data_IF_169293454348
#
_entry.id   IF_169293454348
#
_cell.length_a   1.000
_cell.length_b   1.000
_cell.length_c   1.000
_cell.angle_alpha   90.00
_cell.angle_beta   90.00
_cell.angle_gamma   90.00
#
_symmetry.space_group_name_H-M   'P 1'
#
loop_
_entity.id
_entity.type
_entity.pdbx_description
1 polymer ?
#
# COMPACT_ATOMS: atom_id res chain seq x y z
N UNK A 1 23.10 44.22 -64.44
CA UNK A 1 21.92 43.37 -63.91
C UNK A 1 22.88 42.85 -62.26
N UNK A 2 22.38 43.37 -61.16
CA UNK A 2 22.70 42.74 -60.22
C UNK A 2 21.88 42.05 -59.18
N UNK A 3 22.24 40.81 -59.43
CA UNK A 3 21.29 39.88 -57.89
C UNK A 3 21.93 39.84 -56.84
N UNK A 4 20.71 39.85 -55.71
CA UNK A 4 21.16 40.24 -54.99
C UNK A 4 20.74 39.21 -54.32
N UNK A 5 21.66 38.13 -53.82
CA UNK A 5 21.23 36.94 -52.99
C UNK A 5 20.59 37.04 -51.45
N UNK A 6 19.82 37.13 -51.12
CA UNK A 6 19.01 36.95 -49.44
C UNK A 6 19.10 35.92 -48.93
N UNK A 7 20.25 35.92 -48.14
CA UNK A 7 20.15 34.73 -46.99
C UNK A 7 19.24 34.33 -45.72
N UNK A 8 18.27 33.49 -45.99
CA UNK A 8 17.38 33.59 -44.65
C UNK A 8 18.30 32.75 -43.59
N UNK A 9 18.68 33.08 -42.54
CA UNK A 9 19.49 32.85 -41.47
C UNK A 9 18.03 31.93 -40.52
N UNK A 10 18.01 30.80 -40.31
CA UNK A 10 16.87 30.12 -39.56
C UNK A 10 17.54 30.04 -38.26
N UNK A 11 17.20 31.05 -37.32
CA UNK A 11 17.52 30.65 -36.20
C UNK A 11 17.22 29.68 -35.46
N UNK A 12 17.18 28.40 -35.12
CA UNK A 12 16.82 27.84 -34.24
C UNK A 12 16.60 27.78 -32.43
N UNK A 13 16.19 28.29 -32.13
CA UNK A 13 15.45 28.19 -30.47
C UNK A 13 15.19 27.33 -30.10
N UNK A 14 16.56 26.40 -29.53
CA UNK A 14 16.88 25.39 -28.75
C UNK A 14 16.01 25.93 -26.97
N UNK A 15 14.63 25.21 -27.22
CA UNK A 15 14.35 24.75 -25.79
C UNK A 15 14.73 24.50 -24.88
N UNK A 16 15.35 24.56 -23.46
CA UNK A 16 15.70 23.61 -22.86
C UNK A 16 14.83 22.85 -22.23
N UNK A 17 15.16 21.64 -22.27
CA UNK A 17 14.10 20.03 -21.96
C UNK A 17 14.53 20.35 -20.27
N UNK A 18 13.77 20.89 -19.54
CA UNK A 18 13.65 20.07 -18.06
C UNK A 18 13.67 18.81 -18.00
N UNK A 19 14.79 18.17 -17.80
CA UNK A 19 15.05 16.68 -16.85
C UNK A 19 13.93 16.97 -16.14
N UNK A 20 12.67 16.26 -16.40
CA UNK A 20 12.21 15.57 -15.06
C UNK A 20 12.84 14.46 -14.24
N UNK A 21 13.15 14.83 -13.04
CA UNK A 21 14.08 13.97 -12.01
C UNK A 21 13.49 12.32 -12.27
N UNK A 22 14.35 11.81 -11.89
CA UNK A 22 13.68 10.18 -12.34
C UNK A 22 13.33 10.05 -11.05
N UNK A 23 12.16 9.36 -10.92
CA UNK A 23 11.43 8.67 -10.14
C UNK A 23 12.23 8.00 -8.44
N UNK A 24 11.54 8.51 -7.24
CA UNK A 24 12.63 7.95 -6.35
C UNK A 24 12.66 6.26 -6.47
N UNK A 25 14.46 5.96 -6.67
CA UNK A 25 14.26 4.47 -6.75
C UNK A 25 14.17 4.04 -5.15
N UNK A 26 13.70 3.05 -4.94
CA UNK A 26 13.38 2.17 -3.91
C UNK A 26 14.58 1.06 -3.72
N UNK A 27 15.71 1.56 -2.63
CA UNK A 27 16.59 0.60 -2.92
C UNK A 27 16.34 -0.20 -2.16
N UNK A 28 17.24 -1.44 -2.07
CA UNK A 28 16.49 -2.95 -1.64
C UNK A 28 17.09 -2.85 -0.04
N UNK A 29 17.30 -1.98 0.62
CA UNK A 29 17.88 -1.72 2.29
C UNK A 29 16.82 -1.11 2.54
N UNK A 30 16.10 0.18 1.58
CA UNK A 30 15.00 0.77 2.37
C UNK A 30 13.86 -0.05 2.93
N UNK A 31 13.33 0.61 4.05
CA UNK A 31 12.00 -0.12 4.51
C UNK A 31 10.76 0.36 3.68
N UNK A 32 9.99 -0.53 3.83
CA UNK A 32 9.17 -0.60 2.50
C UNK A 32 7.29 -0.58 3.36
N UNK A 33 6.43 0.60 2.84
CA UNK A 33 5.50 0.71 3.81
C UNK A 33 3.96 0.47 2.63
N UNK A 34 2.96 -0.30 3.08
CA UNK A 34 2.14 -0.44 2.15
C UNK A 34 1.09 -0.16 3.16
N UNK A 35 0.04 0.41 2.44
CA UNK A 35 -1.15 0.92 3.55
C UNK A 35 -2.50 -0.14 2.56
N UNK A 36 -2.75 -0.64 3.33
CA UNK A 36 -4.46 -1.05 2.93
C UNK A 36 -5.96 -0.82 3.57
N UNK A 37 -6.04 -0.45 2.76
CA UNK A 37 -7.63 0.09 2.55
C UNK A 37 -8.77 -0.84 2.67
N UNK A 38 -9.87 -0.71 3.59
CA UNK A 38 -10.82 -0.86 3.58
C UNK A 38 -12.06 -0.53 3.65
N UNK A 39 -13.18 -0.60 2.90
CA UNK A 39 -14.63 -0.04 2.66
C UNK A 39 -15.50 -1.09 3.17
N UNK A 40 -16.36 -0.98 4.01
CA UNK A 40 -17.15 -2.41 4.50
C UNK A 40 -18.76 -1.43 4.22
N UNK A 41 -19.62 -2.66 3.99
CA UNK A 41 -20.54 -2.05 3.79
C UNK A 41 -22.07 -1.85 4.94
N UNK A 42 -21.97 -0.94 5.05
CA UNK A 42 -23.07 0.13 6.19
C UNK A 42 -23.48 -1.13 7.19
N UNK A 43 -23.59 -0.63 8.61
CA UNK A 43 -23.88 -1.44 9.40
C UNK A 43 -22.99 -3.05 10.00
N UNK A 44 -21.79 -3.06 8.97
CA UNK A 44 -21.14 -4.11 9.16
C UNK A 44 -19.35 -3.63 9.94
N UNK A 45 -19.41 -2.72 10.05
CA UNK A 45 -17.81 -2.15 10.18
C UNK A 45 -17.68 -2.82 11.31
N UNK A 46 -18.73 -2.89 12.63
CA UNK A 46 -18.19 -3.49 13.77
C UNK A 46 -17.68 -4.83 13.87
N UNK A 47 -18.36 -6.19 12.74
CA UNK A 47 -18.44 -7.34 12.58
C UNK A 47 -16.61 -7.56 11.40
N UNK A 48 -16.62 -6.49 10.34
CA UNK A 48 -15.15 -6.55 9.89
C UNK A 48 -14.38 -6.44 11.00
N UNK A 49 -14.45 -5.15 11.73
CA UNK A 49 -13.14 -5.20 12.33
C UNK A 49 -13.02 -6.32 13.61
N UNK A 50 -14.00 -7.04 13.84
CA UNK A 50 -14.26 -8.16 15.38
C UNK A 50 -13.08 -9.45 14.48
N UNK A 51 -13.68 -9.45 13.34
CA UNK A 51 -13.04 -10.60 11.75
C UNK A 51 -11.90 -10.56 11.99
N UNK A 52 -11.40 -9.18 11.53
CA UNK A 52 -10.13 -8.93 11.38
C UNK A 52 -9.51 -9.07 12.48
N UNK A 53 -9.56 -8.48 13.89
CA UNK A 53 -8.72 -8.82 14.81
C UNK A 53 -8.69 -9.90 15.79
N UNK A 54 -9.56 -11.29 14.88
CA UNK A 54 -9.58 -12.38 15.38
C UNK A 54 -9.30 -13.05 14.57
N UNK A 55 -8.78 -13.03 13.53
CA UNK A 55 -8.67 -14.10 12.17
C UNK A 55 -7.47 -13.87 11.13
N UNK A 56 -7.11 -12.40 10.98
CA UNK A 56 -6.08 -11.94 10.43
C UNK A 56 -4.92 -11.38 11.45
N UNK A 57 -5.15 -10.23 11.99
CA UNK A 57 -4.04 -9.46 13.01
C UNK A 57 -3.47 -10.61 13.92
N UNK A 58 -3.57 -11.46 14.43
CA UNK A 58 -2.52 -12.21 14.75
C UNK A 58 -1.66 -13.38 13.74
N UNK A 59 -1.97 -13.16 12.64
CA UNK A 59 -0.76 -13.59 12.14
C UNK A 59 -0.21 -12.64 11.50
N UNK A 60 -0.77 -11.20 10.98
CA UNK A 60 0.15 -10.16 11.26
C UNK A 60 1.11 -9.88 12.46
N UNK A 61 0.96 -10.16 13.91
CA UNK A 61 1.74 -10.05 14.57
C UNK A 61 2.60 -11.12 14.61
N UNK A 62 2.59 -12.44 14.21
CA UNK A 62 3.75 -13.68 14.04
C UNK A 62 4.24 -12.92 13.45
N UNK A 63 3.84 -12.51 12.22
CA UNK A 63 4.91 -11.95 10.80
C UNK A 63 6.06 -11.05 11.67
N UNK A 64 5.24 -9.96 12.27
CA UNK A 64 6.12 -8.99 12.62
C UNK A 64 7.40 -9.41 13.93
N UNK A 65 6.73 -10.70 14.98
CA UNK A 65 7.71 -11.51 15.86
C UNK A 65 8.92 -12.15 15.01
N UNK A 66 8.24 -12.30 13.88
CA UNK A 66 9.89 -13.31 13.17
C UNK A 66 10.70 -12.26 12.48
N UNK A 67 10.73 -11.00 12.65
CA UNK A 67 11.12 -10.09 11.80
C UNK A 67 11.41 -9.52 10.55
N UNK A 68 10.09 -9.82 9.70
CA UNK A 68 10.03 -9.78 7.99
C UNK A 68 9.32 -8.50 8.11
N UNK A 69 8.00 -8.28 9.31
CA UNK A 69 7.35 -7.08 9.51
C UNK A 69 8.29 -6.07 10.45
N UNK A 70 8.07 -4.69 10.90
CA UNK A 70 8.64 -3.83 10.85
C UNK A 70 7.43 -3.50 12.31
N UNK A 71 6.10 -3.34 11.31
CA UNK A 71 5.26 -2.92 12.32
C UNK A 71 3.98 -3.19 11.99
N UNK A 72 2.74 -3.05 12.40
CA UNK A 72 1.43 -3.27 12.11
C UNK A 72 0.75 -2.46 12.65
N UNK A 73 0.06 -1.07 12.07
CA UNK A 73 -0.97 -0.32 12.34
C UNK A 73 -2.32 -0.28 11.95
N UNK A 74 -3.05 0.40 12.83
CA UNK A 74 -4.79 -0.30 12.23
C UNK A 74 -5.40 1.17 12.81
N UNK A 75 -6.01 1.68 11.84
CA UNK A 75 -6.64 2.88 12.21
C UNK A 75 -8.30 3.51 11.55
N UNK A 76 -8.88 4.07 11.94
CA UNK A 76 -9.85 4.27 11.65
C UNK A 76 -10.63 5.95 11.21
N UNK A 77 -11.16 6.53 10.38
CA UNK A 77 -11.35 8.20 10.29
C UNK A 77 -11.95 8.38 11.47
N UNK A 78 -11.23 9.63 12.40
CA UNK A 78 -12.03 10.12 13.16
C UNK A 78 -13.48 11.37 12.94
N UNK A 79 -13.69 11.07 11.56
CA UNK A 79 -14.79 12.14 11.27
C UNK A 79 -15.41 11.46 9.96
N UNK A 80 -16.37 11.85 10.22
CA UNK A 80 -17.12 11.44 8.70
C UNK A 80 -16.36 11.75 7.32
N UNK A 81 -16.75 11.05 6.56
CA UNK A 81 -16.05 11.02 5.12
C UNK A 81 -17.39 11.06 3.80
N UNK A 82 -16.94 11.61 3.07
CA UNK A 82 -18.14 11.63 1.52
C UNK A 82 -17.97 9.77 1.34
N UNK A 83 -19.02 9.18 0.95
CA UNK A 83 -19.02 7.87 0.13
C UNK A 83 -18.48 8.04 -1.16
N UNK A 84 -17.95 8.64 -1.62
CA UNK A 84 -16.81 8.59 -2.78
C UNK A 84 -15.17 8.49 -2.05
N UNK A 85 -15.21 8.78 -1.09
CA UNK A 85 -13.61 8.61 -0.47
C UNK A 85 -13.84 7.65 0.93
N UNK A 86 -14.52 7.40 1.15
CA UNK A 86 -14.98 6.93 2.87
C UNK A 86 -13.83 5.50 2.30
N UNK A 87 -13.67 5.36 3.16
CA UNK A 87 -12.74 3.76 4.31
C UNK A 87 -13.17 4.24 5.10
N UNK A 88 -12.98 2.39 5.63
CA UNK A 88 -13.41 2.35 7.31
C UNK A 88 -12.55 2.22 7.80
N UNK A 89 -11.56 1.18 7.60
CA UNK A 89 -10.52 1.04 8.37
C UNK A 89 -8.70 1.24 7.07
N UNK A 90 -7.76 1.44 8.10
CA UNK A 90 -6.61 1.32 7.31
C UNK A 90 -5.54 0.52 8.13
N UNK A 91 -5.13 -0.46 7.37
CA UNK A 91 -4.00 -0.82 8.06
C UNK A 91 -2.48 -0.50 7.10
N UNK A 92 -1.98 0.19 8.46
CA UNK A 92 -0.43 0.29 7.71
C UNK A 92 0.54 -0.73 7.79
N UNK A 93 1.23 -1.11 7.29
CA UNK A 93 2.46 -2.44 7.12
C UNK A 93 3.57 -1.66 6.96
N UNK A 94 4.46 -2.10 7.82
CA UNK A 94 5.91 -1.77 7.33
C UNK A 94 7.05 -3.11 7.25
N UNK A 95 7.57 -2.77 6.23
CA UNK A 95 8.28 -3.90 6.09
C UNK A 95 9.88 -3.96 6.03
N UNK A 96 10.88 -5.11 6.41
CA UNK A 96 12.00 -4.75 6.51
C UNK A 96 12.92 -4.04 5.16
N UNK A 97 12.34 -4.10 3.73
CA UNK A 97 12.38 -4.03 2.40
C UNK A 97 11.33 -4.14 1.47
N UNK A 98 11.35 -4.12 0.02
CA UNK A 98 11.00 -4.22 -0.85
C UNK A 98 10.53 -5.38 -0.93
N UNK A 99 11.50 -6.62 -1.33
CA UNK A 99 12.20 -7.99 -1.67
C UNK A 99 10.91 -8.79 -0.30
N UNK A 100 11.25 -8.12 1.14
CA UNK A 100 10.00 -9.25 2.04
C UNK A 100 8.99 -8.45 1.33
N UNK A 101 8.45 -7.41 1.22
CA UNK A 101 6.48 -6.94 1.53
C UNK A 101 6.25 -7.84 -0.04
N UNK A 102 7.19 -8.11 -0.80
CA UNK A 102 6.55 -8.32 -2.43
C UNK A 102 6.70 -10.37 -2.26
N UNK A 103 7.66 -10.55 -1.75
CA UNK A 103 7.38 -12.16 -1.39
C UNK A 103 6.97 -13.43 -0.60
N UNK A 104 6.11 -14.27 -1.14
CA UNK A 104 5.36 -14.79 0.07
C UNK A 104 5.99 -15.14 0.95
N UNK A 105 4.88 -15.30 1.57
CA UNK A 105 5.87 -15.70 3.69
C UNK A 105 5.76 -17.44 3.50
N UNK A 106 6.89 -17.89 3.18
CA UNK A 106 7.07 -19.30 3.14
C UNK A 106 6.37 -20.03 4.67
N UNK A 107 6.29 -19.26 5.79
CA UNK A 107 6.05 -19.32 6.84
C UNK A 107 4.11 -19.71 7.19
N UNK A 108 3.75 -18.93 5.94
CA UNK A 108 1.97 -18.31 6.20
C UNK A 108 1.31 -19.24 6.71
N UNK A 109 1.47 -20.51 5.77
CA UNK A 109 0.36 -21.92 5.76
C UNK A 109 0.41 -22.69 7.40
N UNK A 110 1.52 -22.67 7.73
CA UNK A 110 2.25 -23.12 8.75
C UNK A 110 1.15 -22.26 10.13
N UNK A 111 1.85 -20.98 9.93
CA UNK A 111 0.94 -20.26 10.94
C UNK A 111 -0.60 -20.17 11.33
N UNK A 112 -1.17 -20.44 10.05
CA UNK A 112 -2.10 -20.15 10.78
C UNK A 112 -2.59 -21.31 11.17
N UNK A 113 -1.80 -22.48 10.29
CA UNK A 113 -2.45 -23.89 11.11
C UNK A 113 -2.49 -23.58 12.28
N UNK A 114 -1.25 -23.12 12.45
CA UNK A 114 -0.95 -22.83 14.09
C UNK A 114 -2.15 -22.00 14.74
N UNK A 115 -2.33 -21.14 14.57
CA UNK A 115 -3.33 -19.95 15.48
C UNK A 115 -4.75 -20.38 15.33
N UNK A 116 -5.15 -21.29 13.82
CA UNK A 116 -6.69 -21.63 14.03
C UNK A 116 -6.52 -22.98 13.71
N UNK A 117 -6.46 -24.01 14.59
CA UNK A 117 -6.43 -25.80 14.42
C UNK A 117 -8.22 -25.89 13.60
N UNK A 118 -8.77 -25.17 13.76
CA UNK A 118 -10.59 -25.34 13.32
C UNK A 118 -10.32 -24.72 12.06
N UNK A 119 -10.07 -25.39 10.73
CA UNK A 119 -9.71 -24.41 9.27
C UNK A 119 -10.58 -24.39 9.07
N UNK A 120 -12.12 -24.79 9.39
CA UNK A 120 -13.23 -25.00 8.88
C UNK A 120 -14.21 -23.21 9.11
N UNK A 121 -13.69 -23.44 10.27
CA UNK A 121 -14.29 -22.30 11.31
C UNK A 121 -13.15 -21.28 10.51
N UNK A 122 -12.27 -20.90 10.77
CA UNK A 122 -11.46 -20.20 10.32
C UNK A 122 -11.70 -19.71 8.66
N UNK A 123 -11.68 -20.55 7.45
CA UNK A 123 -12.36 -20.11 6.24
C UNK A 123 -13.42 -19.54 6.11
N UNK A 124 -14.79 -20.31 7.19
CA UNK A 124 -16.03 -19.52 7.24
C UNK A 124 -15.92 -17.98 7.24
N UNK A 125 -15.60 -17.74 8.39
CA UNK A 125 -15.30 -16.56 9.15
C UNK A 125 -14.22 -15.33 8.43
N UNK A 126 -13.25 -16.02 7.75
CA UNK A 126 -12.36 -15.21 6.67
C UNK A 126 -13.43 -14.73 5.06
N UNK A 127 -14.05 -16.00 4.46
CA UNK A 127 -14.85 -15.92 3.64
C UNK A 127 -16.09 -14.48 3.96
N UNK A 128 -16.81 -14.80 5.19
CA UNK A 128 -17.63 -13.94 5.67
C UNK A 128 -16.68 -12.16 5.83
N UNK A 129 -15.90 -11.92 6.19
CA UNK A 129 -15.18 -10.74 6.53
C UNK A 129 -14.85 -10.27 5.25
N UNK A 130 -14.51 -10.99 4.14
CA UNK A 130 -14.85 -10.44 2.06
C UNK A 130 -15.95 -10.39 2.22
N UNK A 131 -16.65 -10.88 2.04
CA UNK A 131 -18.32 -10.77 1.91
C UNK A 131 -18.94 -9.36 2.15
N UNK A 132 -18.57 -8.95 2.79
CA UNK A 132 -19.26 -7.64 3.96
C UNK A 132 -18.12 -6.50 3.54
N UNK A 133 -16.90 -6.61 2.51
CA UNK A 133 -16.44 -5.67 1.56
C UNK A 133 -16.80 -4.83 0.72
N UNK A 134 -16.87 -3.67 0.55
CA UNK A 134 -17.66 -3.08 -0.75
C UNK A 134 -16.42 -2.65 -1.56
N UNK A 135 -14.97 -2.41 -1.27
CA UNK A 135 -14.19 -2.54 -1.30
C UNK A 135 -12.42 -2.56 -0.87
N UNK A 136 -11.41 -3.21 -1.60
CA UNK A 136 -9.89 -2.98 -0.54
C UNK A 136 -9.47 -3.02 -1.71
N UNK A 137 -8.50 -2.32 -1.31
CA UNK A 137 -6.92 -1.87 -2.09
C UNK A 137 -5.76 -1.84 -1.27
N UNK A 138 -4.49 -2.01 -2.00
CA UNK A 138 -3.24 -1.78 -1.30
C UNK A 138 -2.44 -0.47 -1.95
N UNK A 139 -1.65 0.13 -1.45
CA UNK A 139 -1.69 1.36 -1.81
C UNK A 139 0.18 1.28 -1.25
N UNK A 140 1.33 0.84 -2.27
CA UNK A 140 2.85 1.29 -1.76
C UNK A 140 2.97 2.94 -1.12
N UNK A 141 3.77 3.35 -0.50
CA UNK A 141 4.00 4.23 -0.01
C UNK A 141 5.12 4.86 -0.14
N UNK A 142 5.50 5.88 -0.39
CA UNK A 142 7.05 6.30 -0.38
C UNK A 142 7.56 7.88 0.79
N UNK A 143 8.14 7.57 1.77
CA UNK A 143 8.24 8.74 2.39
C UNK A 143 8.86 9.92 1.51
N UNK A 144 8.73 10.75 1.46
CA UNK A 144 9.03 12.19 0.84
C UNK A 144 10.28 12.70 2.04
N UNK A 145 11.16 12.91 2.14
CA UNK A 145 11.94 13.86 2.72
C UNK A 145 12.91 15.18 2.05
N UNK A 146 12.09 15.97 2.26
CA UNK A 146 12.49 17.61 1.76
C UNK A 146 13.96 17.97 1.99
N UNK A 147 15.09 17.98 1.16
CA UNK A 147 15.95 18.44 1.40
C UNK A 147 15.97 19.36 1.84
N UNK A 148 16.81 19.84 3.13
CA UNK A 148 17.03 21.02 3.63
C UNK A 148 17.90 21.84 2.57
N UNK A 149 17.11 22.98 2.12
CA UNK A 149 18.32 23.74 1.19
C UNK A 149 18.99 24.79 2.40
#
# INVERSE_FOLDING_TARGET
>A
MRNILLTLLLSVLARPVLAQGAPPQVTPDQTYSVEYYYKVQWGHQQEFLQLFLKNHYPLLQKIVESGRMISVKIETPANHMTEDARWDYRVTIRFKNSTVATTANPDEERLIKQLWPDQDAYQREERRRFEILLAHWDLPVTDITPSRK
#
